data_IF_623405614422
#
_entry.id   IF_623405614422
#
_cell.length_a   1.000
_cell.length_b   1.000
_cell.length_c   1.000
_cell.angle_alpha   90.00
_cell.angle_beta   90.00
_cell.angle_gamma   90.00
#
_symmetry.space_group_name_H-M   'P 1'
#
loop_
_entity.id
_entity.type
_entity.pdbx_description
1 polymer ?
#
# COMPACT_ATOMS: atom_id res chain seq x y z
N UNK A 1 -10.32 -0.81 19.29
CA UNK A 1 -9.78 0.43 18.37
C UNK A 1 -10.45 1.17 17.37
N UNK A 2 -10.58 2.78 17.51
CA UNK A 2 -11.29 3.41 16.60
C UNK A 2 -10.80 3.90 15.48
N UNK A 3 -11.56 3.58 14.50
CA UNK A 3 -11.05 4.14 13.18
C UNK A 3 -12.27 4.57 12.18
N UNK A 4 -12.14 5.25 11.08
CA UNK A 4 -13.00 5.40 10.02
C UNK A 4 -12.30 4.81 8.70
N UNK A 5 -13.12 4.15 8.09
CA UNK A 5 -12.71 3.60 7.18
C UNK A 5 -13.67 3.36 5.85
N UNK A 6 -12.73 3.81 4.48
CA UNK A 6 -13.83 3.69 3.28
C UNK A 6 -12.97 3.03 2.28
N UNK A 7 -13.24 2.35 1.42
CA UNK A 7 -13.09 1.81 0.48
C UNK A 7 -14.16 1.50 -0.96
N UNK A 8 -12.81 1.89 -2.08
CA UNK A 8 -14.02 1.85 -3.48
C UNK A 8 -12.82 1.77 -4.85
N UNK A 9 -13.49 0.59 -5.82
CA UNK A 9 -12.62 0.68 -6.62
C UNK A 9 -13.54 0.66 -7.80
N UNK A 10 -13.03 0.94 -9.12
CA UNK A 10 -13.53 0.89 -10.49
C UNK A 10 -12.95 0.81 -11.57
N UNK A 11 -14.13 0.42 -12.44
CA UNK A 11 -13.52 0.03 -13.51
C UNK A 11 -12.80 1.37 -14.55
N UNK A 12 -12.90 2.64 -14.34
CA UNK A 12 -12.38 3.61 -15.31
C UNK A 12 -12.86 3.53 -16.45
N UNK A 13 -11.89 3.42 -17.23
CA UNK A 13 -11.79 3.62 -19.16
C UNK A 13 -11.56 2.30 -19.57
N UNK A 14 -11.28 1.06 -19.25
CA UNK A 14 -11.04 -0.41 -18.80
C UNK A 14 -12.15 -1.25 -19.30
N UNK A 15 -12.26 -2.03 -20.49
CA UNK A 15 -12.65 -2.64 -20.05
C UNK A 15 -13.41 -4.27 -18.98
N UNK A 16 -12.82 -4.46 -18.43
CA UNK A 16 -12.43 -5.08 -17.17
C UNK A 16 -12.05 -4.30 -15.89
N UNK A 17 -12.05 -4.57 -14.57
CA UNK A 17 -11.48 -4.13 -13.58
C UNK A 17 -10.92 -5.48 -13.00
N UNK A 18 -9.31 -5.60 -13.38
CA UNK A 18 -8.20 -6.27 -12.39
C UNK A 18 -7.79 -5.93 -11.43
N UNK A 19 -8.04 -4.61 -10.59
CA UNK A 19 -7.71 -4.41 -9.39
C UNK A 19 -8.64 -5.20 -7.86
N UNK A 20 -8.18 -5.72 -7.02
CA UNK A 20 -9.18 -5.88 -6.20
C UNK A 20 -8.39 -5.59 -4.71
N UNK A 21 -9.03 -5.68 -3.80
CA UNK A 21 -8.81 -4.81 -2.62
C UNK A 21 -10.35 -5.82 -1.40
N UNK A 22 -9.10 -5.49 -0.18
CA UNK A 22 -9.89 -6.45 1.42
C UNK A 22 -9.76 -5.56 2.74
N UNK A 23 -10.49 -5.11 2.82
CA UNK A 23 -10.01 -5.10 4.35
C UNK A 23 -11.15 -6.00 5.70
N UNK A 24 -10.10 -6.10 6.14
CA UNK A 24 -10.76 -7.06 7.48
C UNK A 24 -10.13 -6.51 8.60
N UNK A 25 -11.07 -6.98 9.78
CA UNK A 25 -10.71 -6.54 11.03
C UNK A 25 -11.10 -7.67 12.56
N UNK A 26 -10.07 -7.91 13.01
CA UNK A 26 -10.90 -8.29 14.08
C UNK A 26 -11.02 -7.68 15.37
N UNK A 27 -11.20 -7.66 16.72
CA UNK A 27 -11.35 -6.33 17.77
C UNK A 27 -9.92 -5.63 17.96
N UNK A 28 -8.67 -6.59 17.50
CA UNK A 28 -7.85 -5.86 18.38
C UNK A 28 -6.57 -5.70 16.87
N UNK A 29 -6.98 -6.47 15.42
CA UNK A 29 -5.78 -6.17 14.26
C UNK A 29 -7.05 -5.99 13.25
N UNK A 30 -6.33 -4.97 12.38
CA UNK A 30 -7.04 -4.73 11.14
C UNK A 30 -5.91 -5.40 9.83
N UNK A 31 -6.60 -5.57 8.76
CA UNK A 31 -5.66 -5.88 7.33
C UNK A 31 -6.35 -5.32 6.31
N UNK A 32 -5.37 -4.68 5.59
CA UNK A 32 -5.78 -3.79 4.42
C UNK A 32 -4.96 -4.30 3.09
N UNK A 33 -5.34 -4.49 2.15
CA UNK A 33 -4.47 -5.40 0.93
C UNK A 33 -5.51 -4.49 -0.09
N UNK A 34 -4.50 -3.81 -1.51
CA UNK A 34 -4.59 -3.60 -2.56
C UNK A 34 -3.71 -4.42 -3.46
N UNK A 35 -4.38 -5.05 -4.44
CA UNK A 35 -3.91 -6.00 -5.46
C UNK A 35 -4.04 -5.51 -7.46
N UNK A 36 -3.29 -4.87 -7.20
CA UNK A 36 -3.33 -4.52 -8.93
C UNK A 36 -2.86 -5.26 -10.28
N UNK A 37 -3.94 -5.59 -10.62
CA UNK A 37 -3.56 -6.86 -11.71
C UNK A 37 -2.96 -6.37 -13.04
N UNK A 38 -1.73 -6.99 -13.70
CA UNK A 38 -0.94 -6.42 -14.32
C UNK A 38 -2.16 -6.40 -16.04
N UNK A 39 -2.39 -5.60 -16.65
CA UNK A 39 -2.91 -5.29 -18.02
C UNK A 39 -2.22 -5.90 -19.08
N UNK A 40 -1.38 -6.12 -19.12
CA UNK A 40 -0.34 -6.52 -19.88
C UNK A 40 -0.47 -7.97 -20.03
N UNK A 41 -0.76 -8.78 -19.08
CA UNK A 41 -1.03 -10.28 -19.48
C UNK A 41 -2.29 -10.63 -18.93
N UNK A 42 -2.67 -11.55 -19.61
CA UNK A 42 -3.71 -12.33 -19.64
C UNK A 42 -4.26 -12.86 -17.86
N UNK A 43 -5.50 -12.19 -18.01
CA UNK A 43 -6.32 -12.80 -16.30
C UNK A 43 -5.67 -11.90 -15.31
N UNK A 44 -5.05 -10.52 -15.26
CA UNK A 44 -3.96 -9.84 -14.28
C UNK A 44 -5.81 -10.37 -12.55
N UNK A 45 -7.03 -9.69 -13.29
CA UNK A 45 -8.12 -10.51 -12.32
C UNK A 45 -8.12 -11.37 -11.47
N UNK A 46 -7.09 -12.70 -12.07
CA UNK A 46 -7.42 -13.62 -11.36
C UNK A 46 -6.39 -13.65 -10.41
N UNK A 47 -4.65 -13.21 -10.26
CA UNK A 47 -3.87 -12.91 -9.81
C UNK A 47 -4.53 -12.22 -8.20
N UNK A 48 -4.99 -11.23 -8.67
CA UNK A 48 -5.53 -10.05 -7.88
C UNK A 48 -6.05 -10.67 -6.93
N UNK A 49 -7.04 -11.82 -7.01
CA UNK A 49 -8.04 -11.79 -6.58
C UNK A 49 -7.54 -13.29 -5.84
N UNK A 50 -6.36 -14.07 -6.26
CA UNK A 50 -5.95 -14.92 -5.46
C UNK A 50 -4.83 -14.28 -4.47
N UNK A 51 -4.50 -13.75 -4.84
CA UNK A 51 -4.39 -12.76 -3.35
C UNK A 51 -4.79 -12.00 -2.17
N UNK A 52 -6.18 -11.25 -2.79
CA UNK A 52 -7.30 -10.74 -1.60
C UNK A 52 -7.73 -12.26 -1.49
N UNK A 53 -8.46 -13.71 -1.66
CA UNK A 53 -8.83 -14.76 -0.73
C UNK A 53 -7.42 -14.71 0.16
N UNK A 54 -6.32 -15.23 -0.42
CA UNK A 54 -5.21 -16.07 0.13
C UNK A 54 -4.60 -15.25 1.79
N UNK A 55 -4.94 -14.05 1.40
CA UNK A 55 -4.46 -12.89 2.77
C UNK A 55 -5.73 -13.07 3.49
N UNK A 56 -6.97 -13.01 3.16
CA UNK A 56 -8.04 -12.95 4.09
C UNK A 56 -8.55 -13.99 5.07
N UNK A 57 -8.04 -15.06 4.16
CA UNK A 57 -8.14 -16.98 4.88
C UNK A 57 -7.17 -16.37 5.80
N UNK A 58 -6.14 -16.30 5.73
CA UNK A 58 -4.87 -16.43 6.22
C UNK A 58 -5.28 -15.72 7.92
N UNK A 59 -5.96 -14.27 7.28
CA UNK A 59 -5.72 -13.77 8.54
C UNK A 59 -6.86 -13.98 9.65
N UNK A 60 -8.34 -14.29 8.92
CA UNK A 60 -9.28 -15.22 9.68
C UNK A 60 -9.03 -15.93 10.34
N UNK A 61 -8.14 -17.14 9.93
CA UNK A 61 -7.81 -17.90 10.49
C UNK A 61 -6.53 -17.41 11.68
N UNK A 62 -5.84 -16.35 11.26
CA UNK A 62 -4.41 -16.77 12.20
C UNK A 62 -4.52 -15.18 13.35
N UNK A 63 -5.22 -14.30 13.28
CA UNK A 63 -5.66 -13.15 13.70
C UNK A 63 -6.82 -13.14 14.79
N UNK A 64 -6.58 -13.92 16.08
CA UNK A 64 -7.02 -14.52 17.15
C UNK A 64 -6.73 -14.35 18.35
N UNK A 65 -7.16 -13.09 18.79
CA UNK A 65 -7.42 -11.62 18.31
C UNK A 65 -6.42 -11.13 17.17
N UNK A 66 -5.19 -11.30 17.54
CA UNK A 66 -3.97 -11.02 17.30
C UNK A 66 -3.39 -11.75 16.41
N UNK A 67 -2.45 -11.40 15.60
CA UNK A 67 -0.94 -11.97 14.94
C UNK A 67 -0.18 -11.84 15.53
N UNK A 68 0.52 -12.95 16.17
CA UNK A 68 1.96 -13.51 17.21
C UNK A 68 3.35 -12.57 16.20
N UNK A 69 3.28 -12.05 14.80
CA UNK A 69 3.71 -11.58 14.30
C UNK A 69 3.23 -10.97 12.62
N UNK A 70 3.14 -9.60 13.12
CA UNK A 70 2.61 -9.28 11.35
C UNK A 70 3.52 -9.43 10.21
N UNK A 71 4.71 -9.22 10.69
CA UNK A 71 5.18 -9.34 9.35
C UNK A 71 6.19 -10.75 8.76
N UNK A 72 5.96 -11.64 9.78
CA UNK A 72 5.87 -12.66 9.54
C UNK A 72 5.25 -13.35 8.61
N UNK A 73 3.66 -12.68 9.00
CA UNK A 73 2.47 -13.05 8.83
C UNK A 73 2.43 -12.65 7.31
N UNK A 74 2.53 -11.07 6.97
CA UNK A 74 2.80 -10.62 5.58
C UNK A 74 3.47 -11.64 4.71
N UNK A 75 4.51 -11.65 5.29
CA UNK A 75 5.85 -12.19 4.59
C UNK A 75 5.41 -13.47 4.23
N UNK A 76 4.70 -14.50 4.67
CA UNK A 76 3.99 -16.11 4.47
C UNK A 76 2.76 -15.91 3.67
N UNK A 77 2.33 -14.98 3.77
CA UNK A 77 0.61 -14.69 2.81
C UNK A 77 1.56 -13.93 1.53
N UNK A 78 2.62 -13.39 1.36
CA UNK A 78 3.07 -12.61 -0.12
C UNK A 78 3.22 -13.98 -0.78
N UNK A 79 4.71 -15.04 -0.22
CA UNK A 79 5.01 -15.83 -0.45
C UNK A 79 4.15 -17.12 -0.93
N UNK A 80 3.22 -17.31 -0.10
CA UNK A 80 1.96 -18.01 -0.29
C UNK A 80 0.85 -17.97 -1.25
N UNK A 81 0.54 -16.92 -1.67
CA UNK A 81 0.04 -15.98 -2.55
C UNK A 81 0.93 -16.48 -3.94
N UNK A 82 1.80 -15.98 -4.33
CA UNK A 82 2.62 -16.27 -5.34
C UNK A 82 2.63 -17.52 -5.99
N UNK A 83 3.11 -18.53 -4.89
CA UNK A 83 2.95 -20.14 -5.05
C UNK A 83 1.47 -20.39 -5.84
N UNK A 84 0.47 -19.72 -4.91
CA UNK A 84 -1.00 -19.76 -5.21
C UNK A 84 -1.72 -19.62 -6.45
N UNK A 85 -1.23 -18.61 -7.03
CA UNK A 85 -1.42 -17.69 -7.94
C UNK A 85 -0.82 -18.76 -9.49
N UNK A 86 0.59 -19.28 -9.57
CA UNK A 86 1.06 -20.73 -10.31
C UNK A 86 0.41 -21.82 -10.11
N UNK A 87 -0.23 -22.26 -9.24
CA UNK A 87 -0.72 -23.45 -8.97
C UNK A 87 -2.33 -23.07 -9.93
N UNK A 88 -3.34 -21.99 -9.48
CA UNK A 88 -4.07 -21.91 -10.03
C UNK A 88 -4.09 -21.45 -11.78
N UNK A 89 -3.18 -20.88 -11.99
CA UNK A 89 -3.03 -21.00 -13.56
C UNK A 89 -2.98 -22.26 -14.28
N UNK A 90 -2.40 -23.25 -13.76
CA UNK A 90 -2.33 -24.54 -14.05
C UNK A 90 -3.22 -25.50 -14.08
N UNK A 91 -3.86 -24.96 -12.81
CA UNK A 91 -5.78 -25.96 -12.55
C UNK A 91 -6.61 -25.34 -13.52
N UNK A 92 -6.59 -24.10 -14.33
CA UNK A 92 -7.47 -23.68 -14.41
C UNK A 92 -6.39 -23.59 -16.25
N UNK A 93 -5.39 -23.90 -16.54
CA UNK A 93 -4.75 -24.38 -18.16
C UNK A 93 -4.62 -22.75 -18.57
N UNK A 94 -4.34 -21.96 -17.49
CA UNK A 94 -3.69 -20.56 -18.60
C UNK A 94 -2.41 -20.71 -19.41
N UNK A 95 -2.82 -20.26 -20.43
CA UNK A 95 -1.65 -20.10 -21.49
C UNK A 95 0.08 -19.13 -20.72
N UNK A 96 -0.43 -18.32 -19.34
CA UNK A 96 0.81 -17.99 -18.65
C UNK A 96 0.04 -17.59 -17.43
N UNK A 97 1.54 -17.75 -16.46
CA UNK A 97 1.51 -17.73 -15.09
C UNK A 97 0.42 -15.60 -14.83
N UNK A 98 -0.62 -15.33 -14.77
CA UNK A 98 -1.20 -14.00 -14.20
C UNK A 98 0.07 -13.65 -13.32
N UNK A 99 -0.42 -12.00 -13.30
CA UNK A 99 0.29 -11.33 -12.25
C UNK A 99 -0.20 -10.67 -11.92
N UNK A 100 0.32 -9.92 -10.54
CA UNK A 100 -0.29 -8.96 -9.86
C UNK A 100 0.51 -8.12 -8.94
N UNK A 101 0.43 -7.00 -8.46
CA UNK A 101 1.09 -6.05 -7.96
C UNK A 101 0.80 -6.06 -6.35
N UNK A 102 0.70 -5.94 -5.09
CA UNK A 102 0.25 -5.84 -4.18
C UNK A 102 0.76 -4.73 -3.05
N UNK A 103 0.21 -4.68 -2.00
CA UNK A 103 0.64 -3.54 -0.99
C UNK A 103 -0.01 -4.18 -0.04
N UNK A 104 0.19 -4.44 1.31
CA UNK A 104 -0.55 -5.10 2.49
C UNK A 104 -0.40 -4.34 3.63
N UNK A 105 -0.99 -4.27 4.62
CA UNK A 105 -0.66 -3.23 6.26
C UNK A 105 -1.46 -4.22 7.22
N UNK A 106 -0.99 -4.33 7.79
CA UNK A 106 -1.75 -4.85 9.55
C UNK A 106 -1.63 -3.49 10.12
N UNK A 107 -2.09 -3.20 11.04
CA UNK A 107 -2.78 -2.63 12.23
C UNK A 107 -3.01 -3.05 12.95
N UNK A 108 -1.94 -3.07 14.27
CA UNK A 108 -2.15 -3.98 15.51
C UNK A 108 -1.24 -3.36 16.75
N UNK A 109 -1.77 -3.01 17.83
CA UNK A 109 -1.30 -2.40 19.01
C UNK A 109 -1.02 -0.96 18.67
N UNK A 110 -1.75 -0.21 18.26
CA UNK A 110 -1.60 0.85 17.69
C UNK A 110 -0.29 1.08 16.64
N UNK A 111 0.48 0.07 16.29
CA UNK A 111 1.49 0.23 14.74
C UNK A 111 1.20 -0.33 13.58
N UNK A 112 1.53 0.24 12.24
CA UNK A 112 1.03 -0.33 10.99
C UNK A 112 2.43 -0.98 10.62
N UNK A 113 2.11 -1.96 9.87
CA UNK A 113 3.10 -3.18 9.20
C UNK A 113 2.50 -3.07 8.02
N UNK A 114 3.61 -2.90 7.38
CA UNK A 114 3.31 -3.13 5.40
C UNK A 114 4.36 -3.67 5.07
N UNK A 115 4.02 -4.36 3.88
CA UNK A 115 4.81 -4.96 2.79
C UNK A 115 4.34 -4.43 1.67
N UNK A 116 5.41 -4.75 0.56
CA UNK A 116 4.95 -4.18 -0.93
C UNK A 116 5.61 -4.82 -1.80
N UNK A 117 4.73 -5.18 -2.96
CA UNK A 117 6.21 -5.53 -4.54
C UNK A 117 4.87 -5.05 -5.46
N UNK A 118 5.47 -4.44 -6.27
CA UNK A 118 5.27 -3.97 -7.52
C UNK A 118 5.32 -2.56 -7.20
N UNK A 119 4.29 -2.06 -7.80
CA UNK A 119 3.92 -0.29 -7.72
C UNK A 119 2.46 0.31 -7.37
N UNK A 120 1.67 -0.29 -6.52
CA UNK A 120 0.97 -0.34 -5.54
C UNK A 120 1.40 0.24 -4.74
N UNK A 121 1.02 1.39 -4.17
CA UNK A 121 1.34 2.56 -3.16
C UNK A 121 0.49 2.32 -1.77
N UNK A 122 0.82 2.40 -0.62
CA UNK A 122 0.48 2.76 0.81
C UNK A 122 1.47 3.99 1.00
N UNK A 123 0.51 4.86 1.40
CA UNK A 123 0.81 6.31 2.40
C UNK A 123 0.71 6.28 3.10
N UNK A 124 1.48 6.99 4.86
CA UNK A 124 0.97 7.25 5.90
C UNK A 124 1.33 8.93 5.90
N UNK A 125 -0.25 9.12 6.01
CA UNK A 125 -0.36 10.75 5.82
C UNK A 125 -0.64 11.34 7.24
N UNK A 126 -0.46 12.80 7.73
CA UNK A 126 -0.69 13.32 8.35
C UNK A 126 -0.22 14.85 8.26
N UNK A 127 -1.54 15.23 8.78
CA UNK A 127 -1.37 17.30 8.59
C UNK A 127 -1.73 17.26 7.26
N UNK A 128 -2.33 16.38 6.43
CA UNK A 128 -1.62 16.76 4.85
C UNK A 128 -0.38 16.79 3.77
N UNK A 129 0.26 15.64 5.00
CA UNK A 129 1.78 15.75 4.55
C UNK A 129 1.94 14.31 4.60
N UNK A 130 2.71 13.52 3.38
CA UNK A 130 3.33 12.41 3.48
C UNK A 130 4.24 12.23 4.21
N UNK A 131 4.27 11.65 5.48
CA UNK A 131 5.18 11.16 6.54
C UNK A 131 6.29 9.80 5.82
N UNK A 132 5.39 9.02 5.31
CA UNK A 132 5.67 7.76 4.67
C UNK A 132 5.32 7.05 3.37
N UNK A 133 6.08 6.53 2.55
CA UNK A 133 5.27 5.91 1.65
C UNK A 133 6.02 4.57 0.84
N UNK A 134 5.41 3.57 0.07
CA UNK A 134 6.33 2.57 -0.65
C UNK A 134 7.09 2.82 -1.05
N UNK A 135 7.81 2.24 -1.51
CA UNK A 135 8.51 2.86 -2.90
C UNK A 135 8.88 1.71 -4.16
N UNK A 136 8.07 2.39 -5.54
CA UNK A 136 7.80 1.30 -6.41
C UNK A 136 8.88 0.32 -6.85
N UNK A 137 8.60 -0.73 -6.95
CA UNK A 137 9.60 -1.48 -7.57
C UNK A 137 9.43 -1.80 -9.45
N UNK A 138 9.61 -0.07 -9.83
CA UNK A 138 9.69 0.02 -11.54
C UNK A 138 11.14 0.38 -11.54
N UNK A 139 11.66 0.59 -13.09
CA UNK A 139 12.43 0.45 -13.56
C UNK A 139 12.73 2.16 -13.47
N UNK A 140 11.78 2.99 -13.69
CA UNK A 140 12.25 4.64 -13.27
C UNK A 140 12.28 4.88 -12.29
N UNK A 141 11.83 3.90 -11.03
CA UNK A 141 12.26 4.17 -9.59
C UNK A 141 13.52 4.04 -9.32
N UNK A 142 14.04 2.81 -9.98
CA UNK A 142 15.80 2.63 -10.15
C UNK A 142 16.60 3.34 -10.85
N UNK A 143 15.72 4.30 -11.65
CA UNK A 143 16.98 5.65 -12.78
C UNK A 143 17.00 6.21 -11.49
N UNK A 144 15.97 6.63 -10.93
CA UNK A 144 15.96 8.01 -10.04
C UNK A 144 17.01 7.74 -8.97
N UNK A 145 16.92 6.46 -8.06
CA UNK A 145 17.83 5.44 -7.00
C UNK A 145 18.89 6.29 -7.52
N UNK A 146 19.05 5.73 -8.60
CA UNK A 146 20.88 6.11 -9.20
C UNK A 146 21.17 7.58 -9.47
N UNK A 147 20.38 8.46 -9.42
CA UNK A 147 20.65 9.42 -10.35
C UNK A 147 20.38 9.51 -11.30
N UNK A 148 20.13 8.96 -12.39
CA UNK A 148 20.36 8.88 -13.56
C UNK A 148 19.11 9.73 -14.23
N UNK A 149 18.16 10.19 -13.55
CA UNK A 149 16.96 10.48 -14.01
C UNK A 149 16.38 11.32 -12.41
N UNK A 150 16.20 12.64 -13.38
CA UNK A 150 14.97 13.71 -12.04
C UNK A 150 13.51 13.31 -12.46
N UNK A 151 12.90 13.89 -10.86
CA UNK A 151 11.92 13.83 -11.30
C UNK A 151 10.80 14.15 -12.51
N UNK A 152 10.95 15.19 -13.06
CA UNK A 152 10.40 15.12 -14.07
C UNK A 152 10.00 14.58 -14.81
N UNK A 153 11.80 14.32 -15.57
CA UNK A 153 12.10 13.34 -16.56
C UNK A 153 11.61 11.76 -16.10
N UNK A 154 11.48 11.77 -15.04
CA UNK A 154 10.62 10.17 -14.25
C UNK A 154 8.97 10.03 -15.24
N UNK A 155 8.32 11.35 -14.80
CA UNK A 155 6.83 11.34 -15.25
C UNK A 155 6.78 10.92 -16.50
N UNK A 156 7.55 11.21 -17.41
CA UNK A 156 7.54 10.90 -19.09
C UNK A 156 8.32 10.08 -19.47
N UNK A 157 8.49 9.24 -18.71
CA UNK A 157 9.73 8.01 -18.89
C UNK A 157 8.87 7.16 -19.92
N UNK A 158 9.27 6.54 -21.56
CA UNK A 158 8.44 5.78 -21.80
C UNK A 158 8.58 3.47 -20.92
N UNK A 159 9.51 3.64 -20.09
CA UNK A 159 9.13 2.21 -19.34
C UNK A 159 8.45 3.12 -17.70
N UNK A 160 7.75 3.83 -17.51
CA UNK A 160 7.11 4.13 -16.06
C UNK A 160 6.42 3.22 -15.85
N UNK A 161 5.99 2.46 -16.60
CA UNK A 161 5.16 1.69 -16.24
C UNK A 161 5.52 -0.11 -15.78
N UNK A 162 7.04 -0.01 -16.04
CA UNK A 162 7.33 -1.26 -16.46
C UNK A 162 7.85 -1.90 -14.66
N UNK A 163 7.12 -2.79 -14.24
CA UNK A 163 7.11 -3.18 -12.99
C UNK A 163 8.06 -4.32 -12.88
N UNK A 164 9.31 -4.60 -12.01
CA UNK A 164 10.41 -5.52 -11.86
C UNK A 164 10.23 -6.63 -11.18
N UNK A 165 8.93 -6.35 -9.68
CA UNK A 165 8.75 -7.26 -9.24
C UNK A 165 7.29 -7.20 -8.85
N UNK A 166 6.47 -8.39 -8.77
CA UNK A 166 4.97 -8.78 -8.95
C UNK A 166 4.87 -10.24 -8.25
N UNK A 167 3.83 -10.11 -7.86
CA UNK A 167 2.99 -11.87 -7.42
C UNK A 167 2.98 -12.34 -8.66
N UNK A 168 2.80 -13.83 -8.37
CA UNK A 168 2.49 -14.73 -10.21
C UNK A 168 4.05 -14.55 -10.35
N UNK A 169 4.43 -15.24 -11.63
CA UNK A 169 4.97 -15.13 -12.75
C UNK A 169 6.49 -16.09 -12.55
N UNK A 170 7.37 -16.19 -12.74
CA UNK A 170 8.27 -17.29 -13.06
C UNK A 170 9.44 -16.53 -11.71
N UNK A 171 9.63 -15.49 -11.33
CA UNK A 171 10.66 -15.20 -10.41
C UNK A 171 10.01 -15.03 -8.83
N UNK A 172 10.85 -15.46 -7.95
CA UNK A 172 10.69 -15.23 -6.82
C UNK A 172 10.34 -13.15 -6.58
N UNK A 173 9.09 -12.91 -5.87
CA UNK A 173 8.92 -11.90 -5.54
C UNK A 173 10.16 -10.77 -4.48
N UNK A 174 10.37 -9.99 -4.82
CA UNK A 174 11.22 -8.52 -4.15
C UNK A 174 10.23 -8.58 -2.97
N UNK A 175 10.00 -8.41 -1.70
CA UNK A 175 9.37 -7.62 -0.88
C UNK A 175 9.98 -6.65 0.05
N UNK A 176 9.17 -5.83 -0.17
CA UNK A 176 10.30 -4.43 0.37
C UNK A 176 8.96 -4.45 2.19
N UNK A 177 9.58 -4.10 3.20
CA UNK A 177 9.31 -4.22 4.27
C UNK A 177 9.10 -2.53 4.97
N UNK A 178 8.07 -2.20 5.41
CA UNK A 178 8.12 -0.88 6.57
C UNK A 178 8.68 -0.82 7.80
N UNK A 179 9.32 0.09 8.07
CA UNK A 179 9.49 -0.46 9.83
C UNK A 179 8.10 -0.18 10.59
N UNK A 180 8.10 -0.84 11.88
CA UNK A 180 6.74 -0.46 13.10
C UNK A 180 6.63 0.81 12.68
N UNK A 181 5.83 1.13 12.66
CA UNK A 181 5.14 2.80 12.31
C UNK A 181 4.48 2.97 13.18
N UNK A 182 3.89 3.76 14.03
CA UNK A 182 3.32 4.02 15.48
C UNK A 182 2.51 4.80 14.67
N UNK A 183 1.14 4.83 14.71
CA UNK A 183 0.17 5.93 14.11
C UNK A 183 -0.41 6.80 15.52
N UNK A 184 -0.77 8.20 14.96
CA UNK A 184 -1.47 9.15 16.08
C UNK A 184 -2.73 8.95 15.70
N UNK A 185 -3.29 9.71 16.73
CA UNK A 185 -5.13 10.23 15.91
C UNK A 185 -4.94 11.42 15.12
N UNK A 186 -5.63 11.17 13.93
CA UNK A 186 -5.96 11.61 12.83
C UNK A 186 -5.05 11.60 11.93
N UNK A 187 -4.07 10.33 12.21
CA UNK A 187 -3.30 9.77 10.69
C UNK A 187 -4.25 8.90 9.67
N UNK A 188 -4.08 8.83 8.84
CA UNK A 188 -4.43 8.12 7.80
C UNK A 188 -3.28 7.28 6.78
N UNK A 189 -3.70 5.82 6.70
CA UNK A 189 -3.15 5.01 6.01
C UNK A 189 -4.07 5.26 4.83
N UNK A 190 -3.42 4.88 3.61
CA UNK A 190 -4.23 5.01 2.22
C UNK A 190 -3.34 3.74 1.49
N UNK A 191 -3.82 3.10 0.80
CA UNK A 191 -3.10 1.71 -0.11
C UNK A 191 -4.49 2.18 -1.20
N UNK A 192 -3.34 2.43 -2.17
CA UNK A 192 -4.03 2.64 -3.85
C UNK A 192 -3.32 1.91 -4.77
N UNK A 193 -3.87 1.56 -6.37
CA UNK A 193 -3.39 1.63 -7.33
C UNK A 193 -3.05 2.39 -8.45
N UNK A 194 -2.30 2.06 -9.13
CA UNK A 194 -1.30 3.59 -9.74
C UNK A 194 -2.65 3.77 -10.59
N UNK A 195 -3.84 3.60 -10.95
CA UNK A 195 -4.94 4.42 -11.39
C UNK A 195 -5.39 5.61 -10.73
N UNK A 196 -4.62 5.22 -9.22
CA UNK A 196 -5.41 6.27 -8.27
C UNK A 196 -3.85 7.52 -8.21
N UNK A 197 -2.66 6.95 -8.13
CA UNK A 197 -1.99 7.82 -7.50
C UNK A 197 -1.37 8.71 -8.62
N UNK A 198 -1.32 8.00 -9.46
CA UNK A 198 -0.67 8.49 -11.11
C UNK A 198 -1.10 9.84 -11.51
N UNK A 199 -2.74 9.87 -11.47
CA UNK A 199 -3.31 11.38 -12.26
C UNK A 199 -3.44 11.66 -10.90
N UNK A 200 -4.00 11.54 -9.78
CA UNK A 200 -4.04 12.43 -8.66
C UNK A 200 -3.27 12.97 -8.43
N UNK A 201 -1.93 12.53 -8.29
CA UNK A 201 -0.46 13.17 -7.53
C UNK A 201 -0.43 13.40 -6.30
N UNK A 202 1.12 12.84 -5.26
CA UNK A 202 0.71 12.70 -4.17
C UNK A 202 0.35 13.86 -3.04
N UNK A 203 1.02 15.23 -3.68
CA UNK A 203 0.20 16.33 -2.77
C UNK A 203 -1.01 16.29 -2.44
N UNK A 204 -1.76 16.21 -3.59
CA UNK A 204 -3.61 16.47 -3.77
C UNK A 204 -3.88 15.29 -3.04
N UNK A 205 -3.24 13.74 -3.40
CA UNK A 205 -3.64 12.29 -2.73
C UNK A 205 -3.69 12.99 -0.77
N UNK A 206 -2.36 13.38 -0.30
CA UNK A 206 -2.54 13.50 1.18
C UNK A 206 -3.16 14.79 1.48
N UNK A 207 -3.46 15.89 0.94
CA UNK A 207 -4.62 17.11 1.17
C UNK A 207 -5.79 16.55 1.33
N UNK A 208 -6.16 16.02 0.37
CA UNK A 208 -7.59 15.63 -0.06
C UNK A 208 -8.07 14.64 1.58
N UNK A 209 -7.17 13.42 1.51
CA UNK A 209 -7.47 12.82 2.67
C UNK A 209 -7.39 12.54 4.15
N UNK A 210 -6.28 13.75 3.96
CA UNK A 210 -6.93 14.38 5.60
C UNK A 210 -7.87 15.38 5.92
N UNK A 211 -8.26 16.09 4.32
CA UNK A 211 -8.75 17.36 5.02
C UNK A 211 -10.81 16.79 5.56
N UNK A 212 -10.95 15.70 4.80
CA UNK A 212 -12.46 15.11 5.12
C UNK A 212 -12.65 13.16 5.90
N UNK A 213 -13.12 12.99 6.21
CA UNK A 213 -13.72 11.94 6.21
C UNK A 213 -13.05 10.79 5.43
N UNK A 214 -12.75 9.55 5.71
CA UNK A 214 -12.98 8.85 4.42
C UNK A 214 -13.92 8.53 3.69
N UNK A 215 -14.52 8.42 4.17
CA UNK A 215 -16.27 7.90 3.16
C UNK A 215 -16.67 9.48 2.12
N UNK A 216 -15.70 10.62 2.53
CA UNK A 216 -16.04 11.65 1.59
C UNK A 216 -14.81 11.68 0.59
N UNK A 217 -13.62 11.80 1.65
CA UNK A 217 -12.71 11.78 0.74
C UNK A 217 -12.04 11.03 -0.31
N UNK A 218 -12.31 9.46 -0.14
CA UNK A 218 -12.13 8.84 -1.58
C UNK A 218 -13.14 9.05 -3.06
N UNK A 219 -14.31 8.88 -2.35
CA UNK A 219 -15.10 9.27 -3.78
C UNK A 219 -14.92 10.17 -4.80
N UNK A 220 -14.41 11.10 -3.46
CA UNK A 220 -13.86 12.66 -4.43
C UNK A 220 -12.75 12.40 -5.06
N UNK A 221 -11.92 11.78 -4.18
CA UNK A 221 -9.99 11.74 -5.38
C UNK A 221 -10.60 10.52 -6.12
N UNK A 222 -11.17 9.77 -6.25
CA UNK A 222 -11.65 8.59 -7.32
C UNK A 222 -12.14 9.34 -8.73
N UNK A 223 -13.02 10.35 -8.13
CA UNK A 223 -13.78 11.21 -9.46
C UNK A 223 -12.37 12.45 -10.10
N UNK A 224 -11.88 12.91 -8.99
CA UNK A 224 -10.61 13.63 -9.42
C UNK A 224 -9.81 12.99 -10.56
N UNK A 225 -9.17 11.58 -10.19
CA UNK A 225 -8.64 10.52 -11.15
C UNK A 225 -9.18 10.32 -12.23
N UNK A 226 -10.23 10.00 -12.02
CA UNK A 226 -11.17 9.02 -13.41
C UNK A 226 -11.18 10.59 -14.48
N UNK A 227 -11.03 11.74 -14.27
CA UNK A 227 -11.23 12.95 -14.67
C UNK A 227 -10.22 13.54 -15.46
N UNK A 228 -9.24 13.36 -14.23
CA UNK A 228 -7.76 13.62 -15.08
C UNK A 228 -7.09 12.72 -16.00
N UNK A 229 -7.10 11.37 -15.75
CA UNK A 229 -7.18 10.17 -16.82
C UNK A 229 -8.09 10.31 -17.95
N UNK A 230 -8.84 10.80 -18.10
CA UNK A 230 -9.89 11.15 -19.41
C UNK A 230 -10.44 9.59 -19.63
N UNK A 231 -10.92 9.91 -21.00
CA UNK A 231 -11.32 8.34 -21.78
C UNK A 231 -10.77 7.22 -21.22
N UNK A 232 -9.75 7.01 -20.71
CA UNK A 232 -8.56 6.11 -20.88
C UNK A 232 -8.04 5.34 -19.35
N UNK A 233 -8.75 6.14 -18.47
CA UNK A 233 -8.54 6.18 -16.90
C UNK A 233 -8.43 4.19 -16.74
N UNK A 234 -6.90 3.93 -16.27
CA UNK A 234 -6.72 2.53 -15.70
C UNK A 234 -7.95 2.43 -14.42
N UNK A 235 -7.78 1.59 -13.79
CA UNK A 235 -8.49 1.21 -13.12
C UNK A 235 -8.06 1.38 -11.96
N UNK A 236 -9.15 1.85 -10.91
CA UNK A 236 -8.92 2.93 -9.87
C UNK A 236 -9.46 1.89 -8.24
N UNK A 237 -8.70 1.78 -7.78
CA UNK A 237 -8.66 1.30 -5.88
C UNK A 237 -8.12 2.09 -4.98
N UNK A 238 -8.44 1.88 -4.27
CA UNK A 238 -8.08 3.06 -2.73
C UNK A 238 -9.06 2.13 -1.49
N UNK A 239 -8.19 1.75 -0.65
CA UNK A 239 -8.76 2.40 0.24
C UNK A 239 -7.89 3.10 1.24
N UNK A 240 -8.75 3.97 2.29
CA UNK A 240 -8.33 4.78 2.95
C UNK A 240 -8.63 4.48 4.28
N UNK A 241 -7.75 4.73 5.89
CA UNK A 241 -8.29 4.31 7.18
C UNK A 241 -7.81 5.48 7.64
N UNK A 242 -8.37 6.35 8.35
CA UNK A 242 -8.31 7.51 9.70
C UNK A 242 -7.95 6.66 10.73
N UNK A 243 -6.84 6.98 11.76
CA UNK A 243 -6.61 5.95 12.76
C UNK A 243 -7.10 7.57 13.99
N UNK A 244 -8.16 6.96 14.93
CA UNK A 244 -8.63 7.79 15.48
C UNK A 244 -8.37 7.17 17.25
N UNK A 245 -7.76 6.15 17.24
CA UNK A 245 -7.27 5.20 18.76
C UNK A 245 -6.24 6.76 19.61
N UNK A 246 -6.15 6.76 20.64
CA UNK A 246 -5.29 7.63 21.43
C UNK A 246 -4.13 6.48 21.89
N UNK A 247 -2.85 6.64 20.91
CA UNK A 247 -1.97 5.02 20.78
C UNK A 247 -0.95 5.52 22.18
N UNK A 248 -0.27 4.45 23.35
CA UNK A 248 -0.09 4.36 24.06
C UNK A 248 1.81 4.91 23.59
N UNK A 249 1.84 4.74 22.19
CA UNK A 249 2.91 5.39 21.63
C UNK A 249 3.35 6.74 21.55
N UNK A 250 2.06 7.23 21.23
CA UNK A 250 2.07 8.83 21.20
C UNK A 250 2.71 9.89 22.43
N UNK A 251 3.08 9.58 23.12
CA UNK A 251 3.86 9.76 24.72
C UNK A 251 5.17 9.45 23.71
N UNK A 252 5.64 9.04 23.49
CA UNK A 252 7.38 8.25 22.89
C UNK A 252 7.31 9.33 21.89
N UNK A 253 6.55 9.35 20.49
CA UNK A 253 6.81 10.30 19.86
C UNK A 253 6.29 12.01 19.76
N UNK A 254 6.33 12.60 21.04
CA UNK A 254 6.89 13.64 21.12
C UNK A 254 7.59 14.34 20.49
N UNK A 255 7.85 15.47 20.14
CA UNK A 255 8.86 16.10 19.68
C UNK A 255 10.34 15.85 21.14
N UNK A 256 10.95 15.57 20.45
CA UNK A 256 12.58 15.49 21.50
C UNK A 256 12.26 16.91 22.49
N UNK A 257 12.48 17.11 23.48
CA UNK A 257 12.93 18.55 24.05
C UNK A 257 13.95 18.94 23.77
N UNK A 258 14.90 20.11 23.26
CA UNK A 258 15.67 21.05 23.17
C UNK A 258 16.80 20.11 24.43
N UNK A 259 16.46 20.45 25.25
CA UNK A 259 17.21 19.28 26.77
C UNK A 259 17.64 17.86 25.85
N UNK A 260 16.50 17.64 25.43
CA UNK A 260 16.82 15.87 24.74
C UNK A 260 17.37 15.87 23.91
N UNK A 261 17.34 16.80 23.01
CA UNK A 261 17.97 16.74 21.89
C UNK A 261 19.70 17.51 22.18
N UNK A 262 19.76 18.61 23.15
CA UNK A 262 21.84 18.97 23.72
C UNK A 262 22.21 17.63 24.54
N UNK A 263 21.17 17.04 25.21
CA UNK A 263 21.77 15.61 26.15
C UNK A 263 22.53 14.37 24.94
N UNK A 264 21.44 14.37 23.97
CA UNK A 264 21.36 13.32 22.82
C UNK A 264 23.40 13.99 21.61
N UNK A 265 23.31 15.09 22.00
CA UNK A 265 24.32 15.63 21.44
C UNK A 265 25.89 15.86 22.22
N UNK A 266 25.37 16.25 23.47
CA UNK A 266 26.32 15.57 24.17
C UNK A 266 27.11 14.23 25.01
N UNK A 267 26.17 13.83 24.38
CA UNK A 267 26.44 12.15 24.15
C UNK A 267 27.22 11.80 23.35
N UNK A 268 27.26 12.04 22.21
CA UNK A 268 27.86 11.97 20.81
C UNK A 268 29.10 12.65 21.05
N UNK A 269 29.02 13.83 21.77
CA UNK A 269 30.52 14.72 21.91
C UNK A 269 31.53 13.82 22.80
N UNK A 270 31.11 12.87 23.90
CA UNK A 270 31.97 12.46 24.82
C UNK A 270 31.74 13.23 25.74
N UNK A 271 31.19 14.59 25.95
CA UNK A 271 31.11 15.20 27.25
C UNK A 271 30.40 14.64 28.42
N UNK A 272 31.23 13.62 29.13
CA UNK A 272 30.68 13.90 31.02
C UNK A 272 31.41 13.87 31.71
#
# INVERSE_FOLDING_TARGET
MNYLVHQESRVGGRAINQDRLAFRATPEALLLVVADGMGGHAHGEVAAQVVIDYMTDAFEHQARPVLADPFLFLTQCFNGAHAAITRVAGLRKLSEVPRTTCVACVVQDGLAHWVHTGDARLYLLRDGRILNRSRDHTRVQLLLDQGLIDADMAKHHPDRHRVYSCLGGPAAPQIDFSAKTPLLPGDVLALCSDGVWAPAGDSRLAKRLCEAAPQQAVPQLLNDAEQRAGPKADNLTLIALRWETTSPWAAQIGSPSDEDIERAIDEIRGVN
#
